data_IF_184068469674
#
_entry.id   IF_184068469674
#
_cell.length_a   1.000
_cell.length_b   1.000
_cell.length_c   1.000
_cell.angle_alpha   90.00
_cell.angle_beta   90.00
_cell.angle_gamma   90.00
#
_symmetry.space_group_name_H-M   'P 1'
#
loop_
_entity.id
_entity.type
_entity.pdbx_description
1 polymer ?
#
# COMPACT_ATOMS: atom_id res chain seq x y z
N UNK A 1 -18.96 -7.95 3.57
CA UNK A 1 -18.41 -7.93 2.86
C UNK A 1 -17.26 -7.66 3.11
N UNK A 2 -16.38 -7.66 3.29
CA UNK A 2 -15.48 -7.18 3.19
C UNK A 2 -14.57 -6.77 2.58
N UNK A 3 -14.65 -5.87 2.37
CA UNK A 3 -13.70 -4.91 1.34
C UNK A 3 -13.23 -4.18 2.14
N UNK A 4 -12.08 -4.20 1.88
CA UNK A 4 -11.35 -2.59 2.48
C UNK A 4 -11.65 -1.72 2.03
N UNK A 5 -11.83 -0.79 3.05
CA UNK A 5 -11.59 0.60 2.96
C UNK A 5 -10.83 1.15 2.18
N UNK A 6 -10.55 1.77 0.96
CA UNK A 6 -9.36 2.43 1.16
C UNK A 6 -9.78 3.50 -0.18
N UNK A 7 -8.84 4.05 -0.39
CA UNK A 7 -8.56 5.42 -0.99
C UNK A 7 -8.09 5.25 -1.76
N UNK A 8 -8.55 5.84 -3.13
CA UNK A 8 -7.58 5.55 -4.75
C UNK A 8 -6.25 5.69 -4.67
N UNK A 9 -5.75 6.77 -3.76
CA UNK A 9 -4.13 7.35 -3.47
C UNK A 9 -4.48 7.67 -2.23
N UNK A 10 -3.49 6.98 -1.73
CA UNK A 10 -2.99 7.84 0.14
C UNK A 10 -2.90 8.87 0.10
N UNK A 11 -2.95 9.36 2.04
CA UNK A 11 -2.54 10.77 1.75
C UNK A 11 -1.04 10.73 2.20
N UNK A 12 -0.81 11.40 1.38
CA UNK A 12 0.90 12.14 1.37
C UNK A 12 1.34 12.59 2.55
N UNK A 13 2.67 13.16 2.84
CA UNK A 13 3.12 13.78 3.64
C UNK A 13 4.33 13.56 4.44
N UNK A 14 5.29 13.82 5.24
CA UNK A 14 6.25 13.47 5.48
C UNK A 14 6.13 12.85 7.08
N UNK A 15 4.79 12.58 7.63
CA UNK A 15 4.69 11.47 8.61
C UNK A 15 3.68 10.19 8.54
N UNK A 16 3.55 9.62 9.18
CA UNK A 16 2.81 8.49 9.14
C UNK A 16 0.96 9.05 9.10
N UNK A 17 0.02 8.93 8.62
CA UNK A 17 -1.38 9.17 9.07
C UNK A 17 -2.22 8.30 9.59
N UNK A 18 -2.79 8.36 9.98
CA UNK A 18 -3.92 7.15 10.69
C UNK A 18 -4.55 6.36 9.22
N UNK A 19 -4.56 7.10 8.11
CA UNK A 19 -4.84 6.06 7.01
C UNK A 19 -3.22 4.74 6.91
N UNK A 20 -1.97 5.53 7.02
CA UNK A 20 -1.02 4.66 6.84
C UNK A 20 -1.18 3.76 7.88
N UNK A 21 -1.74 4.02 9.54
CA UNK A 21 -1.65 3.07 10.53
C UNK A 21 -2.55 1.41 10.17
N UNK A 22 -4.13 2.09 9.58
CA UNK A 22 -4.75 1.52 9.42
C UNK A 22 -4.53 0.42 8.33
N UNK A 23 -3.81 0.92 7.75
CA UNK A 23 -3.42 -0.37 6.36
C UNK A 23 -1.66 -0.43 6.14
N UNK A 24 -1.22 -0.74 7.65
CA UNK A 24 0.03 -1.25 7.62
C UNK A 24 -0.29 -2.76 7.02
N UNK A 25 -1.29 -3.73 7.56
CA UNK A 25 -0.89 -5.11 6.90
C UNK A 25 -1.01 -4.87 4.90
N UNK A 26 -1.93 -3.97 4.99
CA UNK A 26 -1.55 -4.19 3.54
C UNK A 26 -0.55 -3.61 2.15
N UNK A 27 -0.15 -2.73 3.24
CA UNK A 27 1.28 -1.95 2.63
C UNK A 27 2.46 -3.47 2.91
N UNK A 28 2.25 -4.18 4.04
CA UNK A 28 3.36 -5.06 3.52
C UNK A 28 2.73 -6.50 2.90
N UNK A 29 1.92 -6.48 2.71
CA UNK A 29 1.30 -7.21 0.84
C UNK A 29 1.89 -7.37 0.24
N UNK A 30 1.74 -5.85 -0.09
CA UNK A 30 2.60 -5.36 -1.44
C UNK A 30 3.85 -5.06 -1.67
N UNK A 31 4.62 -4.59 -0.08
CA UNK A 31 6.00 -4.81 -0.75
C UNK A 31 6.24 -6.46 -0.82
N UNK A 32 5.51 -7.19 0.18
CA UNK A 32 6.06 -8.37 -0.44
C UNK A 32 5.68 -8.96 -1.71
N UNK A 33 4.65 -8.58 -2.30
CA UNK A 33 4.46 -9.11 -3.75
C UNK A 33 5.24 -8.29 -4.71
N UNK A 34 5.12 -7.14 -4.48
CA UNK A 34 6.68 -6.40 -5.25
C UNK A 34 7.84 -7.33 -5.54
N UNK A 35 8.34 -7.07 -4.33
CA UNK A 35 9.61 -8.62 -3.99
C UNK A 35 9.72 -9.07 -4.51
N UNK A 36 8.20 -10.20 -4.54
CA UNK A 36 8.91 -11.44 -5.33
C UNK A 36 7.95 -11.15 -6.87
N UNK A 37 7.96 -10.21 -7.42
CA UNK A 37 7.94 -10.05 -8.45
C UNK A 37 6.82 -10.64 -8.85
N UNK A 38 5.32 -10.58 -8.20
CA UNK A 38 4.46 -10.93 -8.68
C UNK A 38 3.67 -9.90 -9.51
N UNK A 39 2.39 -10.23 -10.35
CA UNK A 39 1.74 -9.32 -11.04
C UNK A 39 1.10 -8.59 -10.42
N UNK A 40 1.09 -7.68 -10.98
CA UNK A 40 0.31 -6.30 -10.09
C UNK A 40 -1.02 -6.06 -10.33
N UNK A 41 -1.42 -6.85 -11.57
CA UNK A 41 -2.61 -6.94 -11.71
C UNK A 41 -3.60 -7.45 -11.12
N UNK A 42 -3.00 -8.70 -10.72
CA UNK A 42 -3.38 -10.21 -9.45
C UNK A 42 -3.80 -9.01 -8.32
N UNK A 43 -2.21 -8.74 -7.77
CA UNK A 43 -2.25 -8.09 -6.44
C UNK A 43 -3.20 -7.05 -6.60
N UNK A 44 -3.73 -6.56 -7.46
CA UNK A 44 -4.56 -5.40 -6.72
C UNK A 44 -5.86 -5.78 -7.09
N UNK A 45 -6.60 -6.67 -7.90
CA UNK A 45 -7.27 -7.20 -7.41
C UNK A 45 -7.67 -8.07 -6.10
N UNK A 46 -6.38 -8.77 -5.60
CA UNK A 46 -6.11 -9.24 -4.61
C UNK A 46 -6.58 -8.88 -3.64
N UNK A 47 -5.74 -7.47 -3.42
CA UNK A 47 -5.63 -6.87 -2.29
C UNK A 47 -6.50 -5.51 -2.45
N UNK A 48 -7.22 -5.17 -3.48
CA UNK A 48 -7.96 -3.86 -3.49
C UNK A 48 -9.64 -4.29 -3.85
N UNK A 49 -9.25 -5.26 -4.53
CA UNK A 49 -10.63 -5.68 -5.23
C UNK A 49 -10.75 -4.90 -6.64
N UNK A 50 -9.71 -4.71 -7.22
CA UNK A 50 -10.04 -3.73 -8.54
C UNK A 50 -9.76 -4.43 -9.42
N UNK A 51 -10.75 -5.03 -10.87
CA UNK A 51 -10.30 -5.76 -12.19
C UNK A 51 -9.84 -4.93 -12.71
N UNK A 52 -8.56 -5.35 -12.86
CA UNK A 52 -7.68 -4.52 -13.93
C UNK A 52 -7.93 -4.41 -15.23
N UNK A 53 -8.84 -5.13 -15.90
CA UNK A 53 -9.00 -5.42 -17.22
C UNK A 53 -10.42 -4.76 -17.12
N UNK A 54 -10.68 -4.40 -16.32
CA UNK A 54 -12.42 -3.26 -16.58
C UNK A 54 -11.70 -2.26 -16.45
N UNK A 55 -11.18 -2.01 -14.60
CA UNK A 55 -10.38 -0.59 -14.51
C UNK A 55 -9.14 -0.39 -14.53
N UNK A 56 -8.76 -0.70 -15.77
CA UNK A 56 -7.10 -0.36 -15.77
C UNK A 56 -6.24 0.71 -15.16
N UNK A 57 -7.09 1.83 -15.35
CA UNK A 57 -6.33 3.26 -15.03
C UNK A 57 -6.50 3.16 -13.56
N UNK A 58 -7.72 3.08 -13.00
CA UNK A 58 -8.01 3.13 -11.73
C UNK A 58 -6.86 2.17 -10.79
N UNK A 59 -6.77 0.64 -11.42
CA UNK A 59 -5.81 -0.36 -10.93
C UNK A 59 -4.56 -0.07 -10.67
N UNK A 60 -3.86 0.71 -11.86
CA UNK A 60 -2.87 1.02 -11.90
C UNK A 60 -2.53 2.30 -10.76
N UNK A 61 -3.26 3.35 -10.71
CA UNK A 61 -3.23 4.32 -9.64
C UNK A 61 -3.26 3.81 -8.19
N UNK A 62 -4.06 3.20 -7.92
CA UNK A 62 -4.32 2.38 -6.64
C UNK A 62 -2.62 1.34 -6.37
N UNK A 63 -3.00 0.83 -7.00
CA UNK A 63 -1.71 -0.24 -7.01
C UNK A 63 -0.11 1.03 -6.84
N UNK A 64 -0.29 1.65 -7.79
CA UNK A 64 0.96 2.76 -7.86
C UNK A 64 1.25 3.24 -6.68
N UNK A 65 0.10 4.35 -6.31
CA UNK A 65 0.44 5.42 -5.50
C UNK A 65 -0.25 4.60 -3.62
N UNK A 66 -0.38 3.26 -3.55
CA UNK A 66 -0.25 2.78 -2.39
C UNK A 66 1.50 1.83 -2.15
N UNK A 67 1.98 1.54 -3.46
CA UNK A 67 3.09 1.06 -3.01
C UNK A 67 4.28 2.08 -3.16
N UNK A 68 3.82 2.80 -3.29
CA UNK A 68 4.74 3.87 -3.58
C UNK A 68 5.26 4.59 -2.03
N UNK A 69 3.75 4.48 -1.39
CA UNK A 69 3.36 4.96 0.21
C UNK A 69 4.32 4.15 1.05
N UNK A 70 4.06 2.78 0.91
CA UNK A 70 4.55 1.55 1.41
C UNK A 70 6.00 2.10 1.04
N UNK A 71 6.63 2.08 0.30
CA UNK A 71 7.90 1.79 -0.04
C UNK A 71 8.56 3.48 1.06
N UNK A 72 7.84 4.90 1.15
CA UNK A 72 8.42 5.76 1.66
C UNK A 72 7.92 5.21 2.98
N UNK A 73 6.92 4.40 3.47
CA UNK A 73 6.97 4.44 5.43
C UNK A 73 8.19 3.17 5.53
N UNK A 74 8.66 2.21 4.61
CA UNK A 74 9.99 1.39 5.03
C UNK A 74 11.27 2.20 5.01
N UNK A 75 10.87 3.35 4.45
CA UNK A 75 12.25 4.24 4.44
C UNK A 75 12.45 5.56 5.28
N UNK A 76 11.03 5.66 5.62
CA UNK A 76 11.03 7.10 6.41
C UNK A 76 9.91 7.17 7.45
N UNK A 77 8.84 6.30 7.25
CA UNK A 77 7.71 6.59 8.80
C UNK A 77 7.63 5.08 9.64
N UNK A 78 8.16 4.26 8.91
CA UNK A 78 8.58 3.24 9.77
C UNK A 78 9.06 2.58 11.21
N UNK A 79 10.09 3.50 11.17
CA UNK A 79 10.98 3.69 12.65
C UNK A 79 9.73 4.72 13.55
N UNK A 80 8.73 5.08 13.30
CA UNK A 80 7.54 5.99 13.85
C UNK A 80 7.13 5.01 14.61
N UNK A 81 6.64 3.87 13.77
CA UNK A 81 5.69 3.00 14.02
C UNK A 81 6.59 1.87 15.17
N UNK A 82 7.72 1.56 14.82
CA UNK A 82 8.42 1.00 15.93
C UNK A 82 9.18 1.55 16.77
N UNK A 83 8.94 3.13 17.00
CA UNK A 83 9.64 3.58 18.31
C UNK A 83 11.02 3.67 18.44
N UNK A 84 11.47 4.25 19.58
CA UNK A 84 12.43 4.41 18.83
C UNK A 84 13.52 3.13 19.16
N UNK A 85 14.69 3.31 18.19
CA UNK A 85 15.10 2.01 18.26
C UNK A 85 16.77 2.33 18.41
N UNK A 86 17.47 1.61 18.96
CA UNK A 86 18.72 1.36 18.82
C UNK A 86 19.22 0.14 18.02
N UNK A 87 20.48 1.07 17.71
CA UNK A 87 20.83 -0.08 16.76
C UNK A 87 22.49 -0.29 17.11
#
# INVERSE_FOLDING_TARGET
MTKHDFLDQPPGGAALTAYDRAHLKLYLRLLDADAEGADWTEVVEVLFGICARTEPERAAQVHSAHLARAKWMTENGFSELLGPRLH
#
